data_IF_620569451115
#
_entry.id   IF_620569451115
#
_cell.length_a   1.000
_cell.length_b   1.000
_cell.length_c   1.000
_cell.angle_alpha   90.00
_cell.angle_beta   90.00
_cell.angle_gamma   90.00
#
_symmetry.space_group_name_H-M   'P 1'
#
loop_
_entity.id
_entity.type
_entity.pdbx_description
1 polymer ?
#
# COMPACT_ATOMS: atom_id res chain seq x y z
N UNK A 1 -24.32 0.82 4.77
CA UNK A 1 -25.58 0.56 3.62
C UNK A 1 -26.20 0.14 4.06
N UNK A 2 -27.83 0.70 3.23
CA UNK A 2 -29.13 -0.10 3.92
C UNK A 2 -29.53 -0.32 2.61
N UNK A 3 -30.25 -1.98 2.97
CA UNK A 3 -30.80 -2.37 1.63
C UNK A 3 -32.02 -1.48 0.89
N UNK A 4 -32.82 -0.44 1.23
CA UNK A 4 -33.69 0.28 0.95
C UNK A 4 -33.27 1.63 0.01
N UNK A 5 -32.01 1.74 0.11
CA UNK A 5 -31.40 2.38 -1.33
C UNK A 5 -30.65 2.24 -2.19
N UNK A 6 -30.71 0.82 -2.50
CA UNK A 6 -30.24 0.21 -3.50
C UNK A 6 -31.31 0.28 -4.93
N UNK A 7 -30.26 0.63 -5.80
CA UNK A 7 -31.20 1.11 -7.31
C UNK A 7 -31.51 0.67 -8.36
N UNK A 8 -31.19 -1.04 -8.12
CA UNK A 8 -30.84 -1.78 -8.96
C UNK A 8 -30.23 -3.17 -8.77
N UNK A 9 -30.97 -4.04 -9.48
CA UNK A 9 -30.53 -5.71 -8.69
C UNK A 9 -29.76 -6.52 -9.75
N UNK A 10 -29.20 -5.36 -11.03
CA UNK A 10 -27.98 -6.20 -12.00
C UNK A 10 -26.57 -5.55 -11.22
N UNK A 11 -26.95 -4.33 -11.13
CA UNK A 11 -25.67 -3.84 -10.92
C UNK A 11 -25.90 -2.59 -9.07
N UNK A 12 -26.09 -3.53 -7.96
CA UNK A 12 -26.46 -2.62 -6.98
C UNK A 12 -25.45 -1.51 -6.48
N UNK A 13 -25.79 -0.25 -6.63
CA UNK A 13 -25.01 0.82 -5.90
C UNK A 13 -26.13 1.68 -5.00
N UNK A 14 -25.56 2.49 -4.06
CA UNK A 14 -26.27 2.80 -3.11
C UNK A 14 -26.96 4.21 -3.70
N UNK A 15 -27.70 5.17 -3.09
CA UNK A 15 -27.72 6.47 -3.11
C UNK A 15 -26.74 7.46 -3.34
N UNK A 16 -25.63 7.09 -3.00
CA UNK A 16 -24.24 7.86 -3.17
C UNK A 16 -23.40 7.19 -3.95
N UNK A 17 -23.67 6.19 -4.46
CA UNK A 17 -23.21 5.83 -6.15
C UNK A 17 -22.08 4.78 -5.94
N UNK A 18 -22.10 4.12 -4.20
CA UNK A 18 -21.39 3.87 -3.74
C UNK A 18 -21.84 2.27 -3.76
N UNK A 19 -20.88 1.59 -4.86
CA UNK A 19 -21.09 -0.07 -5.02
C UNK A 19 -21.21 -1.22 -3.91
N UNK A 20 -21.82 -2.06 -3.92
CA UNK A 20 -22.67 -2.89 -3.24
C UNK A 20 -21.50 -3.52 -2.02
N UNK A 21 -20.27 -4.28 -2.79
CA UNK A 21 -18.86 -4.94 -1.89
C UNK A 21 -18.00 -4.10 -1.57
N UNK A 22 -17.38 -3.14 -2.38
CA UNK A 22 -16.24 -2.28 -2.05
C UNK A 22 -16.38 -1.05 -1.27
N UNK A 23 -17.73 -1.01 -1.30
CA UNK A 23 -18.11 0.35 -0.51
C UNK A 23 -17.66 1.76 -1.14
N UNK A 24 -17.21 1.88 -2.44
CA UNK A 24 -16.28 3.29 -3.00
C UNK A 24 -17.21 3.56 -3.98
N UNK A 25 -17.39 5.04 -4.17
CA UNK A 25 -17.87 5.25 -5.31
C UNK A 25 -17.22 6.53 -6.07
N UNK A 26 -17.10 6.71 -7.05
CA UNK A 26 -16.41 7.41 -8.41
C UNK A 26 -15.08 8.39 -7.13
N UNK A 27 -14.11 8.52 -7.52
CA UNK A 27 -13.37 8.93 -7.61
C UNK A 27 -12.56 8.47 -5.94
N UNK A 28 -13.07 7.35 -5.38
CA UNK A 28 -12.77 6.71 -3.97
C UNK A 28 -11.68 5.41 -4.30
N UNK A 29 -11.40 5.50 -5.53
CA UNK A 29 -10.46 4.33 -6.34
C UNK A 29 -9.88 5.13 -7.21
N UNK A 30 -8.62 4.80 -7.20
CA UNK A 30 -7.21 4.94 -7.89
C UNK A 30 -7.39 4.37 -9.15
N UNK A 31 -6.88 4.78 -10.56
CA UNK A 31 -7.28 3.61 -11.53
C UNK A 31 -5.32 2.71 -11.35
N UNK A 32 -4.42 3.16 -10.62
CA UNK A 32 -3.44 1.78 -9.76
C UNK A 32 -3.77 1.75 -8.98
N UNK A 33 -4.13 0.08 -9.23
CA UNK A 33 -4.33 -0.40 -8.07
C UNK A 33 -3.85 -1.95 -7.55
N UNK A 34 -2.79 -1.80 -6.72
CA UNK A 34 -2.46 -3.47 -5.73
C UNK A 34 -2.94 -3.47 -5.11
N UNK A 35 -3.37 -4.75 -5.09
CA UNK A 35 -4.61 -5.97 -4.73
C UNK A 35 -3.63 -6.98 -3.71
N UNK A 36 -3.89 -7.32 -2.87
CA UNK A 36 -3.33 -8.03 -1.60
C UNK A 36 -4.47 -8.89 -1.24
N UNK A 37 -4.05 -10.74 -0.85
CA UNK A 37 -5.09 -10.63 -0.03
C UNK A 37 -5.12 -10.92 1.72
N UNK A 38 -4.05 -10.39 2.34
CA UNK A 38 -4.38 -10.29 3.64
C UNK A 38 -4.39 -8.71 3.94
N UNK A 39 -5.34 -8.43 4.80
CA UNK A 39 -5.33 -7.80 5.37
C UNK A 39 -3.78 -6.51 6.00
N UNK A 40 -3.27 -7.71 6.78
CA UNK A 40 -1.87 -7.37 7.32
C UNK A 40 -0.88 -6.81 6.40
N UNK A 41 -0.91 -7.29 5.28
CA UNK A 41 -0.02 -7.14 4.24
C UNK A 41 -0.24 -5.84 3.21
N UNK A 42 -1.97 -5.66 3.41
CA UNK A 42 -2.64 -4.19 3.05
C UNK A 42 -2.16 -3.27 3.77
N UNK A 43 -2.04 -3.40 5.33
CA UNK A 43 -1.89 -2.18 6.13
C UNK A 43 -0.53 -2.05 6.27
N UNK A 44 0.70 -2.88 6.14
CA UNK A 44 1.93 -2.70 6.00
C UNK A 44 2.47 -2.07 4.32
N UNK A 45 1.67 -2.15 3.77
CA UNK A 45 1.87 -1.48 2.42
C UNK A 45 1.66 -0.18 2.32
N UNK A 46 0.72 0.23 3.33
CA UNK A 46 -0.32 1.70 3.24
C UNK A 46 1.09 2.25 3.97
N UNK A 47 1.90 1.95 4.80
CA UNK A 47 3.16 3.15 5.43
C UNK A 47 3.93 3.61 4.04
N UNK A 48 4.28 2.70 3.65
CA UNK A 48 4.87 2.56 2.10
C UNK A 48 4.70 4.12 0.93
N UNK A 49 3.46 4.27 1.24
CA UNK A 49 2.48 5.66 0.55
C UNK A 49 3.38 6.57 1.13
N UNK A 50 3.37 7.89 -0.40
CA UNK A 50 4.05 9.38 0.39
C UNK A 50 3.56 10.26 1.49
N UNK A 51 4.30 10.04 2.42
CA UNK A 51 4.28 11.04 3.73
C UNK A 51 3.61 10.05 4.38
N UNK A 52 3.41 8.42 4.31
CA UNK A 52 2.95 7.73 5.11
C UNK A 52 1.44 7.97 5.60
N UNK A 53 0.62 8.98 4.31
CA UNK A 53 -0.74 8.87 4.77
C UNK A 53 -1.46 8.49 3.46
N UNK A 54 -2.27 7.44 3.56
CA UNK A 54 -3.88 6.58 3.10
C UNK A 54 -4.68 6.97 4.06
N UNK A 55 -5.65 7.36 3.19
CA UNK A 55 -7.21 6.65 3.82
C UNK A 55 -7.48 5.36 3.57
N UNK A 56 -7.69 5.26 4.57
CA UNK A 56 -8.33 3.80 5.17
C UNK A 56 -9.90 3.91 4.97
N UNK A 57 -10.36 2.82 4.16
CA UNK A 57 -11.88 2.40 3.87
C UNK A 57 -12.34 1.27 4.71
N UNK A 58 -12.47 0.81 5.42
CA UNK A 58 -13.16 -0.96 5.28
C UNK A 58 -14.61 -0.65 5.09
N UNK A 59 -14.66 -1.96 4.48
CA UNK A 59 -16.24 -2.23 3.63
C UNK A 59 -16.89 -3.38 4.35
N UNK A 60 -17.84 -3.72 5.00
CA UNK A 60 -18.69 -4.27 5.19
C UNK A 60 -18.81 -6.05 4.94
N UNK A 61 -17.88 -6.45 3.77
CA UNK A 61 -17.98 -7.65 3.47
C UNK A 61 -16.47 -8.28 3.48
N UNK A 62 -15.14 -7.19 4.24
CA UNK A 62 -13.91 -7.54 4.51
C UNK A 62 -13.21 -6.93 3.58
N UNK A 63 -13.52 -6.14 2.38
CA UNK A 63 -12.64 -5.35 1.83
C UNK A 63 -11.70 -4.26 2.85
N UNK A 64 -10.52 -3.79 2.52
CA UNK A 64 -10.10 -2.79 3.14
C UNK A 64 -9.06 -1.75 2.04
N UNK A 65 -9.46 -1.15 1.95
CA UNK A 65 -8.65 -0.19 0.65
C UNK A 65 -8.11 1.14 1.33
N UNK A 66 -6.79 1.60 0.94
CA UNK A 66 -5.98 2.41 1.52
C UNK A 66 -5.48 2.91 0.01
N UNK A 67 -5.96 4.54 -0.26
CA UNK A 67 -6.13 4.93 -1.09
C UNK A 67 -4.97 6.51 -0.58
N UNK A 68 -3.96 6.66 -1.58
CA UNK A 68 -2.48 7.68 -0.86
C UNK A 68 -1.88 7.81 -2.04
N UNK A 69 -0.73 8.37 -2.21
CA UNK A 69 0.15 8.37 -3.16
C UNK A 69 0.97 7.45 -3.56
N UNK A 70 2.04 7.51 -4.11
CA UNK A 70 2.96 6.41 -4.29
C UNK A 70 4.02 7.30 -5.16
N UNK A 71 5.10 7.98 -4.68
CA UNK A 71 5.75 8.72 -5.63
C UNK A 71 5.09 9.90 -6.56
N UNK A 72 4.36 10.56 -6.07
CA UNK A 72 3.38 11.45 -6.43
C UNK A 72 2.25 11.26 -7.40
N UNK A 73 2.16 9.55 -7.26
CA UNK A 73 1.13 9.33 -8.20
C UNK A 73 0.20 8.60 -7.66
N UNK A 74 -1.45 8.63 -7.70
CA UNK A 74 -2.75 8.20 -6.76
C UNK A 74 -2.39 6.63 -7.12
N UNK A 75 -2.59 6.00 -6.05
CA UNK A 75 -2.43 4.60 -5.81
C UNK A 75 -3.71 3.88 -5.54
N UNK A 76 -4.67 2.97 -5.06
CA UNK A 76 -5.23 2.19 -4.11
C UNK A 76 -4.44 0.80 -3.62
N UNK A 77 -4.34 0.62 -2.82
CA UNK A 77 -3.88 -1.13 -2.07
C UNK A 77 -5.22 -1.25 -1.81
N UNK A 78 -5.67 -2.48 -2.04
CA UNK A 78 -7.06 -3.63 -2.19
C UNK A 78 -6.76 -4.91 -1.45
N UNK A 79 -7.37 -5.17 -0.12
CA UNK A 79 -7.53 -6.23 0.47
C UNK A 79 -8.34 -6.95 0.17
N UNK A 80 -8.33 -7.89 -0.48
CA UNK A 80 -9.47 -8.85 -1.07
C UNK A 80 -9.51 -10.05 -0.62
N UNK A 81 -8.96 -10.44 0.51
CA UNK A 81 -9.12 -11.67 1.20
C UNK A 81 -8.68 -12.59 0.30
N UNK A 82 -9.54 -13.88 -0.30
CA UNK A 82 -9.08 -15.64 -0.95
C UNK A 82 -10.69 -15.92 -1.71
N UNK A 83 -10.04 -16.17 -2.80
CA UNK A 83 -10.76 -16.48 -4.05
C UNK A 83 -11.24 -15.87 -5.11
N UNK A 84 -10.92 -16.72 -6.10
CA UNK A 84 -11.95 -16.17 -7.62
C UNK A 84 -13.00 -14.86 -7.25
N UNK A 85 -14.07 -15.56 -6.49
CA UNK A 85 -15.21 -14.32 -6.21
C UNK A 85 -14.94 -13.09 -5.64
N UNK A 86 -13.73 -12.72 -4.64
CA UNK A 86 -13.54 -11.66 -4.24
C UNK A 86 -12.51 -11.21 -5.02
N UNK A 87 -11.55 -11.44 -6.07
CA UNK A 87 -10.73 -10.73 -7.48
C UNK A 87 -12.47 -10.72 -8.53
N UNK A 88 -13.00 -11.41 -8.41
CA UNK A 88 -14.41 -10.45 -9.12
C UNK A 88 -14.84 -9.67 -8.77
N UNK A 89 -15.20 -8.93 -7.62
CA UNK A 89 -15.77 -8.23 -6.99
C UNK A 89 -14.83 -6.76 -7.03
N UNK A 90 -13.85 -6.79 -6.66
CA UNK A 90 -12.75 -6.30 -6.97
C UNK A 90 -12.68 -5.61 -8.40
N UNK A 91 -12.30 -6.42 -9.31
CA UNK A 91 -12.30 -6.06 -11.02
C UNK A 91 -14.11 -5.53 -11.54
N UNK A 92 -14.71 -5.78 -11.13
CA UNK A 92 -16.22 -5.29 -11.70
C UNK A 92 -16.53 -4.44 -11.07
N UNK A 93 -16.63 -4.02 -9.48
CA UNK A 93 -17.16 -2.64 -8.93
C UNK A 93 -15.95 -1.81 -8.86
N UNK A 94 -14.37 -2.04 -8.91
CA UNK A 94 -13.64 -1.40 -9.67
C UNK A 94 -13.80 -0.50 -11.02
N UNK A 95 -14.05 -0.91 -12.07
CA UNK A 95 -14.25 -0.85 -13.24
C UNK A 95 -15.26 0.04 -13.46
N UNK A 96 -16.72 -0.52 -12.35
CA UNK A 96 -17.66 1.03 -12.56
C UNK A 96 -16.91 1.96 -11.94
N UNK A 97 -16.52 2.51 -10.95
CA UNK A 97 -16.04 3.72 -10.60
C UNK A 97 -15.16 3.81 -10.86
N UNK A 98 -14.14 3.51 -11.44
CA UNK A 98 -13.28 4.24 -12.16
C UNK A 98 -13.53 4.36 -13.47
N UNK A 99 -12.64 5.65 -13.93
CA UNK A 99 -13.13 6.39 -15.31
C UNK A 99 -11.70 5.65 -16.22
N UNK A 100 -11.99 5.62 -17.57
CA UNK A 100 -10.40 5.64 -18.10
C UNK A 100 -9.37 4.30 -18.34
N UNK A 101 -7.95 4.48 -18.57
CA UNK A 101 -7.51 3.29 -18.51
C UNK A 101 -7.14 2.51 -17.12
N UNK A 102 -6.92 1.53 -16.64
CA UNK A 102 -6.83 1.18 -15.44
C UNK A 102 -5.61 0.07 -15.24
N UNK A 103 -4.88 0.17 -14.49
CA UNK A 103 -3.89 -1.29 -13.79
C UNK A 103 -4.13 -1.79 -12.63
N UNK A 104 -3.98 -2.55 -12.87
CA UNK A 104 -4.52 -3.76 -11.83
C UNK A 104 -2.71 -4.64 -11.36
N UNK A 105 -1.98 -5.08 -10.14
CA UNK A 105 -1.10 -5.32 -9.76
C UNK A 105 -1.49 -6.34 -8.77
N UNK A 106 -1.43 -7.69 -8.94
CA UNK A 106 -1.84 -8.78 -7.59
C UNK A 106 -0.48 -8.89 -6.66
N UNK A 107 -0.09 -8.72 -5.67
CA UNK A 107 1.02 -9.58 -4.98
C UNK A 107 0.40 -10.29 -3.63
N UNK A 108 0.50 -11.41 -3.91
CA UNK A 108 -0.15 -12.54 -3.53
C UNK A 108 1.10 -13.25 -2.71
N UNK A 109 0.82 -14.53 -2.23
CA UNK A 109 1.27 -15.55 -2.13
C UNK A 109 1.07 -16.90 -2.57
N UNK A 110 1.99 -17.97 -2.73
CA UNK A 110 1.49 -19.20 -3.79
C UNK A 110 2.40 -20.74 -3.54
N UNK A 111 1.87 -21.47 -3.52
CA UNK A 111 3.00 -22.68 -3.40
C UNK A 111 4.05 -23.01 -5.09
N UNK A 112 4.84 -23.59 -5.07
CA UNK A 112 5.44 -24.03 -6.10
C UNK A 112 5.44 -25.15 -6.58
N UNK A 113 5.43 -25.95 -7.37
CA UNK A 113 5.83 -27.35 -8.21
C UNK A 113 6.96 -27.50 -8.61
N UNK A 114 7.71 -26.54 -8.76
CA UNK A 114 9.08 -26.69 -9.61
C UNK A 114 10.04 -26.66 -8.40
N UNK A 115 10.88 -27.94 -8.78
CA UNK A 115 11.52 -28.75 -8.16
C UNK A 115 12.81 -27.97 -7.60
N UNK A 116 13.65 -27.16 -8.46
CA UNK A 116 14.72 -26.32 -8.21
C UNK A 116 14.54 -25.23 -8.04
N UNK A 117 13.63 -24.89 -7.10
CA UNK A 117 13.19 -23.36 -6.79
C UNK A 117 13.02 -23.16 -5.36
N UNK A 118 13.40 -22.62 -4.71
CA UNK A 118 13.68 -22.26 -2.97
C UNK A 118 12.36 -21.38 -2.78
N UNK A 119 11.57 -21.95 -1.72
CA UNK A 119 11.00 -20.91 -0.91
C UNK A 119 11.35 -19.49 -0.76
N UNK A 120 11.06 -18.49 -0.21
CA UNK A 120 11.12 -17.48 -0.55
C UNK A 120 11.74 -16.73 -1.50
N UNK A 121 11.54 -17.50 -3.41
CA UNK A 121 11.37 -16.71 -4.35
C UNK A 121 10.62 -16.43 -4.68
N UNK A 122 10.27 -15.26 -5.68
CA UNK A 122 9.25 -14.68 -6.10
C UNK A 122 8.75 -15.08 -7.61
N UNK A 123 7.74 -15.29 -7.88
CA UNK A 123 7.10 -15.91 -8.86
C UNK A 123 5.93 -14.80 -9.28
N UNK A 124 6.37 -14.52 -10.98
CA UNK A 124 5.65 -13.30 -11.53
C UNK A 124 4.87 -14.76 -12.48
N UNK A 125 3.47 -14.61 -12.74
CA UNK A 125 2.77 -15.23 -13.43
C UNK A 125 3.01 -14.55 -15.08
N UNK A 126 3.54 -15.70 -15.97
CA UNK A 126 3.19 -15.12 -17.42
C UNK A 126 1.78 -15.30 -18.02
N UNK A 127 1.50 -16.07 -17.33
CA UNK A 127 -0.58 -16.56 -17.38
C UNK A 127 -1.07 -17.23 -16.63
N UNK A 128 -1.81 -17.47 -16.60
CA UNK A 128 -2.65 -18.46 -15.54
C UNK A 128 -3.51 -19.40 -16.15
N UNK A 129 -4.03 -20.51 -15.89
CA UNK A 129 -5.11 -21.52 -15.88
C UNK A 129 -5.94 -21.53 -14.76
N UNK A 130 -7.26 -21.76 -14.81
CA UNK A 130 -8.01 -22.02 -13.57
C UNK A 130 -8.28 -23.29 -13.47
N UNK A 131 -8.08 -24.21 -12.42
CA UNK A 131 -8.93 -25.06 -11.89
C UNK A 131 -9.84 -25.15 -10.81
N UNK A 132 -10.90 -25.78 -11.46
CA UNK A 132 -11.96 -26.04 -10.74
C UNK A 132 -12.84 -27.61 -10.22
N UNK A 133 -13.39 -27.37 -9.10
CA UNK A 133 -13.87 -28.83 -8.82
C UNK A 133 -15.08 -28.81 -9.57
N UNK A 134 -15.09 -30.17 -10.49
CA UNK A 134 -16.92 -30.15 -10.78
C UNK A 134 -17.38 -31.08 -10.17
N UNK A 135 -18.39 -30.98 -9.17
CA UNK A 135 -19.65 -31.25 -8.66
C UNK A 135 -20.07 -32.55 -9.40
N UNK A 136 -20.32 -32.21 -10.14
CA UNK A 136 -21.25 -33.02 -11.29
C UNK A 136 -20.56 -35.16 -11.40
N UNK A 137 -19.08 -34.22 -11.30
CA UNK A 137 -18.07 -35.90 -11.53
C UNK A 137 -18.71 -36.91 -10.48
N UNK A 138 -18.88 -36.46 -8.95
CA UNK A 138 -19.17 -37.52 -7.96
C UNK A 138 -20.72 -37.58 -8.21
N UNK A 139 -21.52 -37.03 -8.49
CA UNK A 139 -23.07 -37.46 -8.90
C UNK A 139 -22.83 -38.05 -10.28
N UNK A 140 -22.27 -38.35 -11.14
CA UNK A 140 -22.22 -39.44 -12.36
C UNK A 140 -21.19 -39.88 -12.14
N UNK A 141 -20.42 -40.47 -11.32
CA UNK A 141 -19.09 -41.17 -11.08
C UNK A 141 -18.59 -42.51 -12.37
N UNK A 142 -18.02 -42.06 -13.25
CA UNK A 142 -17.62 -42.78 -14.26
C UNK A 142 -17.77 -42.69 -15.41
N UNK A 143 -18.66 -41.59 -15.36
CA UNK A 143 -18.98 -40.90 -17.22
C UNK A 143 -18.71 -39.98 -17.72
N UNK A 144 -17.92 -39.08 -16.31
CA UNK A 144 -16.57 -37.83 -16.48
C UNK A 144 -15.59 -38.95 -16.51
N UNK A 145 -13.92 -37.99 -17.15
CA UNK A 145 -13.00 -38.41 -17.12
C UNK A 145 -11.85 -37.78 -15.68
N UNK A 146 -12.30 -36.81 -15.27
CA UNK A 146 -11.69 -36.06 -14.45
C UNK A 146 -12.80 -35.20 -13.52
N UNK A 147 -12.93 -35.35 -12.01
CA UNK A 147 -13.28 -34.01 -11.31
C UNK A 147 -12.61 -32.90 -11.32
N UNK A 148 -11.95 -32.42 -12.07
CA UNK A 148 -11.53 -31.53 -12.43
C UNK A 148 -11.05 -30.68 -13.46
N UNK A 149 -11.53 -29.47 -14.15
CA UNK A 149 -11.27 -28.67 -15.45
C UNK A 149 -10.56 -27.36 -14.80
N UNK A 150 -9.38 -27.89 -16.08
CA UNK A 150 -8.55 -27.12 -16.05
C UNK A 150 -8.80 -25.86 -17.61
N UNK A 151 -8.92 -24.44 -17.08
CA UNK A 151 -8.85 -23.41 -18.19
C UNK A 151 -8.08 -23.76 -19.18
N UNK A 152 -7.95 -22.98 -20.50
CA UNK A 152 -6.52 -22.73 -21.11
C UNK A 152 -6.39 -21.45 -20.49
N UNK A 153 -4.78 -21.48 -20.67
CA UNK A 153 -4.09 -19.74 -20.36
C UNK A 153 -4.52 -18.60 -20.79
N UNK A 154 -4.69 -17.93 -19.87
CA UNK A 154 -4.77 -16.85 -19.74
C UNK A 154 -3.55 -15.54 -19.63
N UNK A 155 -2.78 -14.67 -20.98
CA UNK A 155 -1.75 -14.47 -20.59
C UNK A 155 -1.84 -13.10 -19.69
N UNK A 156 -0.77 -12.31 -18.95
CA UNK A 156 -0.80 -11.17 -17.94
C UNK A 156 -1.28 -10.17 -18.95
N UNK A 157 -0.81 -9.58 -18.97
CA UNK A 157 -0.34 -7.87 -19.99
C UNK A 157 0.94 -7.41 -19.80
N UNK A 158 1.69 -7.20 -21.30
CA UNK A 158 2.56 -8.13 -21.90
C UNK A 158 3.54 -6.73 -20.88
N UNK A 159 3.25 -5.43 -21.27
CA UNK A 159 4.17 -4.44 -20.84
C UNK A 159 3.94 -4.68 -19.50
N UNK A 160 3.02 -4.29 -18.18
CA UNK A 160 3.35 -4.63 -17.14
C UNK A 160 4.08 -5.76 -16.33
N UNK A 161 3.78 -6.92 -17.34
CA UNK A 161 4.48 -7.96 -16.70
C UNK A 161 5.95 -7.79 -17.15
N UNK A 162 6.52 -6.89 -17.94
CA UNK A 162 7.81 -6.98 -18.22
C UNK A 162 8.41 -5.95 -17.39
N UNK A 163 7.72 -4.80 -16.94
CA UNK A 163 8.28 -3.72 -15.92
C UNK A 163 8.44 -4.62 -14.94
N UNK A 164 7.41 -4.93 -14.57
CA UNK A 164 7.71 -6.25 -13.25
C UNK A 164 8.67 -7.06 -12.96
N UNK A 165 9.05 -7.83 -13.51
CA UNK A 165 10.11 -8.65 -13.91
C UNK A 165 11.50 -7.93 -14.51
N UNK A 166 11.65 -7.07 -14.56
CA UNK A 166 12.81 -6.25 -15.07
C UNK A 166 12.77 -5.31 -13.59
N UNK A 167 12.10 -4.95 -12.80
CA UNK A 167 11.92 -4.37 -11.38
C UNK A 167 12.74 -5.49 -10.66
N UNK A 168 11.63 -6.62 -10.57
CA UNK A 168 12.08 -7.59 -9.50
C UNK A 168 13.71 -8.32 -9.54
N UNK A 169 13.53 -8.08 -10.63
CA UNK A 169 14.98 -9.02 -11.58
C UNK A 169 16.49 -8.15 -10.54
N UNK A 170 16.22 -6.53 -11.05
CA UNK A 170 16.89 -5.69 -10.67
C UNK A 170 16.67 -5.64 -8.87
N UNK A 171 16.28 -5.71 -8.34
CA UNK A 171 15.77 -5.46 -7.08
C UNK A 171 16.06 -6.69 -5.75
N UNK A 172 16.07 -7.84 -6.45
CA UNK A 172 16.36 -8.95 -6.56
C UNK A 172 17.06 -9.93 -7.05
N UNK A 173 18.25 -9.49 -6.90
CA UNK A 173 19.47 -10.66 -7.88
C UNK A 173 19.20 -12.00 -7.71
N UNK A 174 19.04 -13.33 -8.50
CA UNK A 174 19.11 -14.23 -8.14
C UNK A 174 20.75 -15.18 -7.00
N UNK A 175 20.04 -15.41 -5.93
CA UNK A 175 20.89 -16.35 -5.42
C UNK A 175 20.73 -17.54 -5.11
N UNK A 176 21.83 -18.53 -4.82
CA UNK A 176 21.02 -19.83 -4.35
C UNK A 176 20.24 -20.48 -3.44
N UNK A 177 20.16 -18.57 -2.51
CA UNK A 177 18.32 -19.05 -1.97
C UNK A 177 17.16 -18.20 -2.42
N UNK A 178 17.51 -17.20 -2.98
CA UNK A 178 16.45 -16.74 -3.99
C UNK A 178 16.24 -16.68 -5.21
N UNK A 179 14.66 -16.81 -5.77
CA UNK A 179 15.09 -16.57 -7.58
C UNK A 179 13.75 -15.54 -7.71
N UNK A 180 13.87 -14.72 -8.66
CA UNK A 180 12.97 -14.36 -9.75
C UNK A 180 12.26 -15.20 -10.45
N UNK A 181 11.37 -16.02 -10.66
CA UNK A 181 10.72 -16.88 -11.92
C UNK A 181 9.74 -17.00 -12.50
N UNK A 182 9.55 -16.95 -13.46
CA UNK A 182 8.44 -16.80 -14.68
C UNK A 182 8.03 -18.05 -15.07
N UNK A 183 6.24 -18.12 -15.22
CA UNK A 183 5.76 -19.24 -15.86
C UNK A 183 4.34 -19.19 -15.44
N UNK A 184 3.84 -20.52 -15.96
CA UNK A 184 2.46 -20.52 -15.99
C UNK A 184 1.89 -21.08 -14.25
N UNK A 185 1.11 -19.66 -14.05
CA UNK A 185 0.19 -20.13 -12.60
C UNK A 185 -1.45 -20.66 -12.80
N UNK A 186 -1.48 -21.62 -11.81
CA UNK A 186 -2.78 -22.14 -11.26
C UNK A 186 -4.08 -21.55 -10.63
N UNK A 187 -4.32 -20.67 -10.48
CA UNK A 187 -5.79 -20.79 -9.45
C UNK A 187 -6.73 -22.00 -9.57
N UNK A 188 -6.87 -22.10 -7.89
CA UNK A 188 -7.41 -23.17 -7.50
C UNK A 188 -9.10 -22.37 -6.97
N UNK A 189 -9.78 -23.11 -7.44
CA UNK A 189 -11.30 -22.45 -6.59
C UNK A 189 -11.25 -23.10 -5.00
N UNK A 190 -10.30 -24.09 -4.36
CA UNK A 190 -9.89 -24.32 -3.66
C UNK A 190 -8.84 -24.90 -3.35
N UNK A 191 -8.23 -24.16 -2.07
CA UNK A 191 -7.03 -24.75 -1.46
C UNK A 191 -6.91 -25.81 -1.02
N UNK A 192 -7.91 -27.20 -0.59
CA UNK A 192 -7.74 -28.42 -0.97
C UNK A 192 -7.92 -29.33 -1.92
N UNK A 193 -8.67 -29.29 -2.39
CA UNK A 193 -9.25 -30.25 -3.14
C UNK A 193 -8.45 -30.12 -5.03
N UNK A 194 -8.79 -29.18 -5.04
CA UNK A 194 -8.55 -27.85 -6.80
C UNK A 194 -6.75 -27.95 -6.76
N UNK A 195 -6.48 -27.89 -5.09
CA UNK A 195 -4.34 -27.84 -5.34
C UNK A 195 -3.82 -29.32 -5.18
N UNK A 196 -5.09 -30.30 -5.13
CA UNK A 196 -4.25 -31.96 -5.17
C UNK A 196 -3.63 -31.90 -3.56
N UNK A 197 -4.03 -31.33 -2.55
CA UNK A 197 -4.12 -31.63 -1.01
C UNK A 197 -5.03 -32.97 -0.73
N UNK A 198 -4.08 -34.11 -0.63
CA UNK A 198 -4.54 -35.61 0.20
C UNK A 198 -5.28 -35.07 1.42
N UNK A 199 -6.51 -35.26 1.73
CA UNK A 199 -7.33 -35.19 3.02
C UNK A 199 -8.28 -36.79 2.57
N UNK A 200 -7.69 -37.81 4.23
CA UNK A 200 -8.50 -38.74 3.78
C UNK A 200 -9.83 -38.60 4.22
N UNK A 201 -10.41 -37.81 4.67
CA UNK A 201 -11.71 -37.24 5.42
C UNK A 201 -12.57 -37.08 3.97
N UNK A 202 -11.91 -36.50 2.98
CA UNK A 202 -13.14 -36.24 2.06
C UNK A 202 -13.10 -37.36 0.47
N UNK A 203 -13.35 -37.54 -0.34
CA UNK A 203 -13.31 -37.86 -1.69
C UNK A 203 -12.81 -36.82 -2.65
N UNK A 204 -11.75 -36.36 -2.42
CA UNK A 204 -11.89 -35.66 -3.63
C UNK A 204 -10.81 -35.93 -4.60
N UNK A 205 -10.90 -36.98 -4.75
CA UNK A 205 -10.28 -37.80 -6.19
C UNK A 205 -9.40 -37.16 -6.76
N UNK A 206 -7.93 -36.30 -6.64
CA UNK A 206 -6.99 -35.61 -6.56
C UNK A 206 -5.86 -35.55 -7.24
N UNK A 207 -5.28 -36.82 -6.54
CA UNK A 207 -4.24 -37.66 -6.44
C UNK A 207 -3.32 -37.21 -7.60
N UNK A 208 -3.80 -37.56 -8.83
CA UNK A 208 -3.19 -36.91 -9.63
C UNK A 208 -2.87 -36.09 -10.15
N UNK A 209 -4.00 -34.83 -9.63
CA UNK A 209 -4.22 -33.35 -10.40
C UNK A 209 -3.23 -32.74 -10.61
N UNK A 210 -2.18 -32.69 -9.54
CA UNK A 210 -1.34 -31.82 -9.90
C UNK A 210 0.11 -32.16 -11.32
N UNK A 211 0.33 -33.90 -11.21
CA UNK A 211 1.05 -34.48 -11.98
C UNK A 211 0.08 -34.33 -13.34
N UNK A 212 -0.99 -34.50 -13.64
CA UNK A 212 -1.58 -34.20 -14.64
C UNK A 212 -1.33 -32.40 -15.44
N UNK A 213 -1.34 -31.61 -14.50
CA UNK A 213 -1.29 -30.89 -15.34
C UNK A 213 0.45 -30.12 -15.33
N UNK A 214 1.29 -30.34 -14.23
CA UNK A 214 2.74 -30.82 -15.05
C UNK A 214 2.81 -31.38 -16.04
N UNK A 215 2.10 -32.06 -16.39
CA UNK A 215 2.53 -33.24 -18.02
C UNK A 215 1.84 -32.09 -19.13
N UNK A 216 0.68 -31.46 -18.85
CA UNK A 216 -0.17 -31.24 -19.74
C UNK A 216 1.01 -29.37 -20.12
N UNK A 217 1.42 -28.91 -18.89
CA UNK A 217 1.97 -27.37 -19.16
C UNK A 217 3.44 -27.62 -18.87
N UNK A 218 4.58 -27.85 -19.46
CA UNK A 218 6.20 -28.24 -19.33
C UNK A 218 6.44 -26.46 -18.48
N UNK A 219 5.45 -25.39 -18.37
CA UNK A 219 5.91 -24.04 -17.78
C UNK A 219 5.01 -23.92 -16.51
N UNK A 220 4.44 -24.76 -16.03
CA UNK A 220 3.63 -24.76 -14.91
C UNK A 220 4.79 -24.77 -13.62
N UNK A 221 4.36 -23.84 -12.57
CA UNK A 221 5.60 -23.31 -11.61
C UNK A 221 4.70 -22.83 -10.21
N UNK A 222 3.57 -22.53 -10.13
CA UNK A 222 3.13 -21.86 -8.98
C UNK A 222 1.07 -22.16 -9.17
N UNK A 223 0.97 -22.38 -7.83
CA UNK A 223 -0.44 -22.43 -7.62
C UNK A 223 -1.07 -21.37 -6.35
N UNK A 224 -2.00 -20.44 -6.56
CA UNK A 224 -2.87 -19.82 -5.58
C UNK A 224 -4.13 -19.51 -6.11
N UNK A 225 -4.64 -18.90 -6.26
CA UNK A 225 -6.67 -18.51 -5.87
C UNK A 225 -7.55 -17.48 -6.71
N UNK A 226 -6.51 -16.65 -6.81
CA UNK A 226 -7.06 -15.19 -7.57
C UNK A 226 -6.09 -14.85 -9.15
N UNK A 227 -5.37 -15.35 -9.02
CA UNK A 227 -4.16 -14.32 -10.42
C UNK A 227 -5.23 -14.94 -11.75
N UNK A 228 -5.90 -15.85 -11.79
CA UNK A 228 -6.87 -15.80 -13.32
C UNK A 228 -7.42 -15.42 -13.49
N UNK A 229 -8.85 -15.14 -12.70
CA UNK A 229 -9.90 -14.11 -12.51
C UNK A 229 -9.45 -13.29 -12.77
N UNK A 230 -8.58 -12.30 -12.30
CA UNK A 230 -8.07 -11.17 -12.87
C UNK A 230 -7.65 -10.84 -14.10
N UNK A 231 -6.67 -12.00 -14.58
CA UNK A 231 -6.55 -11.74 -16.50
C UNK A 231 -7.58 -11.79 -17.14
N UNK A 232 -8.49 -13.56 -16.73
CA UNK A 232 -9.46 -13.10 -17.08
C UNK A 232 -10.15 -11.90 -17.54
N UNK A 233 -10.94 -11.22 -16.43
CA UNK A 233 -12.04 -10.26 -16.49
C UNK A 233 -10.59 -8.86 -17.03
N UNK A 234 -9.67 -8.63 -16.78
CA UNK A 234 -9.29 -7.86 -17.38
C UNK A 234 -9.25 -7.78 -19.03
N UNK A 235 -9.13 -9.08 -19.65
CA UNK A 235 -8.87 -9.66 -21.25
C UNK A 235 -10.45 -9.64 -21.56
N UNK A 236 -11.16 -9.71 -20.66
CA UNK A 236 -13.00 -9.02 -21.40
C UNK A 236 -13.59 -7.97 -20.88
N UNK A 237 -12.53 -7.25 -20.47
CA UNK A 237 -13.69 -5.98 -20.23
C UNK A 237 -13.47 -4.88 -21.46
N UNK A 238 -14.81 -4.46 -21.87
CA UNK A 238 -15.14 -3.99 -23.03
C UNK A 238 -15.20 -2.27 -22.71
N UNK A 239 -15.64 -2.26 -21.78
CA UNK A 239 -15.54 -0.31 -21.70
C UNK A 239 -14.50 0.40 -21.94
N UNK A 240 -13.41 -0.09 -21.08
CA UNK A 240 -11.86 0.39 -21.11
C UNK A 240 -10.80 -0.32 -20.71
N UNK A 241 -9.65 0.03 -21.19
CA UNK A 241 -8.78 -1.20 -20.93
C UNK A 241 -8.50 -1.32 -19.46
N UNK A 242 -8.14 -2.93 -18.94
CA UNK A 242 -7.49 -2.88 -17.39
C UNK A 242 -6.08 -3.63 -17.68
N UNK A 243 -5.08 -3.36 -17.84
CA UNK A 243 -3.59 -4.00 -17.76
C UNK A 243 -3.50 -4.92 -16.26
N UNK A 244 -3.33 -5.95 -16.44
CA UNK A 244 -2.85 -6.65 -14.87
C UNK A 244 -1.91 -7.58 -15.26
N UNK A 245 -0.87 -7.62 -14.10
CA UNK A 245 -0.08 -8.46 -13.97
C UNK A 245 -0.36 -9.37 -12.40
N UNK A 246 0.46 -10.63 -12.03
CA UNK A 246 0.59 -10.76 -10.87
C UNK A 246 2.20 -11.39 -10.46
N UNK A 247 2.67 -10.73 -8.90
CA UNK A 247 3.99 -11.31 -8.74
C UNK A 247 3.17 -12.40 -7.27
N UNK A 248 3.98 -13.27 -6.66
CA UNK A 248 3.79 -14.13 -5.69
C UNK A 248 4.89 -14.65 -5.17
N UNK A 249 4.75 -14.37 -3.49
CA UNK A 249 5.85 -15.04 -2.80
C UNK A 249 5.51 -16.75 -2.66
N UNK A 250 6.55 -17.41 -2.86
CA UNK A 250 6.63 -18.83 -2.64
C UNK A 250 6.58 -19.25 -1.19
N UNK A 251 5.88 -19.40 -0.51
CA UNK A 251 5.60 -19.68 1.40
C UNK A 251 5.81 -21.69 1.04
N UNK A 252 5.86 -22.17 -0.10
CA UNK A 252 5.65 -23.75 0.34
C UNK A 252 6.32 -24.10 -1.19
N UNK A 253 7.07 -25.15 -1.05
CA UNK A 253 7.37 -25.76 -2.39
C UNK A 253 6.35 -27.34 -1.96
N UNK A 254 5.45 -27.64 -3.05
CA UNK A 254 4.66 -29.01 -3.02
C UNK A 254 5.52 -30.04 -3.50
N UNK A 255 6.67 -30.04 -3.81
CA UNK A 255 7.67 -31.02 -4.40
C UNK A 255 8.45 -31.55 -3.28
N UNK A 256 9.72 -30.35 -3.02
CA UNK A 256 10.22 -30.48 -1.67
C UNK A 256 9.48 -30.33 -0.29
N UNK A 257 8.79 -30.38 -0.45
CA UNK A 257 7.69 -29.65 1.31
C UNK A 257 8.31 -29.10 2.23
N UNK A 258 9.31 -28.20 1.86
CA UNK A 258 9.66 -26.92 2.26
C UNK A 258 8.91 -25.45 2.71
N UNK A 259 8.95 -25.13 3.48
CA UNK A 259 8.44 -23.93 4.01
C UNK A 259 9.05 -22.70 4.46
N UNK A 260 8.71 -21.49 3.96
CA UNK A 260 9.41 -20.22 4.14
C UNK A 260 8.90 -20.01 5.81
N UNK A 261 10.14 -19.80 6.41
CA UNK A 261 9.50 -18.87 7.57
C UNK A 261 9.18 -17.89 7.85
N UNK A 262 8.24 -17.47 9.31
CA UNK A 262 7.61 -16.07 8.89
C UNK A 262 8.19 -14.70 9.25
N UNK A 263 9.73 -14.96 9.51
CA UNK A 263 10.54 -13.51 9.69
C UNK A 263 10.52 -13.57 8.26
N UNK A 264 11.49 -14.52 7.25
CA UNK A 264 11.81 -13.90 5.65
C UNK A 264 10.27 -13.76 5.26
N UNK A 265 9.17 -14.50 5.23
CA UNK A 265 8.26 -14.04 4.76
C UNK A 265 7.87 -12.49 4.21
N UNK A 266 8.06 -11.78 6.35
CA UNK A 266 7.65 -10.50 6.54
C UNK A 266 8.75 -9.44 5.39
N UNK A 267 9.69 -9.71 6.05
CA UNK A 267 10.92 -8.95 5.42
C UNK A 267 10.40 -9.16 3.86
N UNK A 268 10.31 -10.04 2.74
CA UNK A 268 9.63 -10.28 1.55
C UNK A 268 8.74 -9.38 1.04
N UNK A 269 7.39 -9.61 2.20
CA UNK A 269 6.62 -8.79 2.14
C UNK A 269 7.02 -7.25 1.77
N UNK A 270 7.24 -6.68 2.45
CA UNK A 270 8.14 -4.91 2.72
C UNK A 270 8.92 -4.93 1.59
N UNK A 271 9.84 -5.82 1.29
CA UNK A 271 10.92 -5.66 -0.22
C UNK A 271 10.02 -5.80 -1.23
N UNK A 272 9.41 -6.60 -1.68
CA UNK A 272 8.21 -6.87 -2.63
C UNK A 272 7.63 -5.75 -3.06
N UNK A 273 7.08 -4.88 -1.91
CA UNK A 273 6.50 -3.95 -2.12
C UNK A 273 6.76 -2.73 -2.72
N UNK A 274 8.20 -2.20 -2.41
CA UNK A 274 8.59 -1.10 -2.77
C UNK A 274 8.92 -1.07 -4.61
N UNK A 275 7.84 -2.03 -4.86
CA UNK A 275 8.75 -2.31 -6.57
C UNK A 275 7.33 -2.00 -7.25
N UNK A 276 6.32 -2.68 -6.58
CA UNK A 276 4.91 -2.73 -7.47
C UNK A 276 4.03 -1.53 -7.91
N UNK A 277 4.14 -0.34 -7.18
CA UNK A 277 3.35 0.82 -7.49
C UNK A 277 4.37 1.33 -8.87
N UNK A 278 5.23 0.54 -9.22
CA UNK A 278 6.01 1.86 -10.37
C UNK A 278 5.54 1.00 -12.15
N UNK A 279 4.61 0.51 -11.85
CA UNK A 279 3.72 1.11 -13.44
C UNK A 279 3.66 2.53 -14.23
N UNK A 280 4.42 3.33 -13.85
CA UNK A 280 4.60 4.35 -14.73
C UNK A 280 5.54 4.69 -14.74
N UNK A 281 5.78 5.00 -16.48
CA UNK A 281 7.42 5.49 -16.98
C UNK A 281 7.28 6.47 -16.03
N UNK A 282 8.81 6.69 -15.62
CA UNK A 282 9.65 7.91 -15.34
C UNK A 282 9.95 8.54 -16.48
N UNK A 283 9.18 9.74 -16.62
CA UNK A 283 9.64 11.04 -16.99
C UNK A 283 10.43 11.97 -15.95
N UNK A 284 12.04 11.73 -16.09
CA UNK A 284 13.16 12.38 -15.39
C UNK A 284 12.39 13.94 -15.49
N UNK A 285 12.52 14.63 -14.93
CA UNK A 285 12.14 15.98 -14.97
C UNK A 285 13.72 16.22 -14.32
N UNK A 286 14.57 16.58 -15.60
CA UNK A 286 16.18 17.60 -15.06
C UNK A 286 15.50 18.81 -15.29
N UNK A 287 15.51 19.48 -14.20
CA UNK A 287 14.97 21.01 -14.55
C UNK A 287 16.29 21.58 -13.92
N UNK A 288 16.77 22.11 -14.48
CA UNK A 288 17.73 23.00 -13.17
C UNK A 288 17.30 24.06 -12.70
N UNK A 289 16.99 24.19 -11.48
CA UNK A 289 16.73 25.30 -10.79
C UNK A 289 17.97 26.15 -10.21
N UNK A 290 18.31 27.30 -10.95
CA UNK A 290 19.08 27.97 -10.85
C UNK A 290 19.19 28.92 -9.38
N UNK A 291 20.06 28.89 -8.91
CA UNK A 291 20.33 29.84 -7.69
C UNK A 291 20.56 31.69 -8.18
N UNK A 292 20.41 32.29 -7.76
CA UNK A 292 20.69 34.07 -7.37
C UNK A 292 19.47 34.36 -6.36
N UNK A 293 20.57 35.03 -5.12
CA UNK A 293 20.07 36.02 -4.36
C UNK A 293 19.57 35.62 -3.27
N UNK A 294 20.46 35.45 -2.12
CA UNK A 294 20.19 35.91 -0.85
C UNK A 294 19.04 35.76 0.50
N UNK A 295 19.68 34.58 1.03
CA UNK A 295 19.21 34.56 2.84
C UNK A 295 17.99 35.47 3.13
N UNK A 296 16.55 34.94 3.36
CA UNK A 296 15.99 35.42 4.31
C UNK A 296 14.86 34.55 5.14
N UNK A 297 14.31 34.66 5.74
CA UNK A 297 12.83 34.30 6.81
C UNK A 297 12.17 35.09 5.64
N UNK A 298 10.76 34.77 4.99
CA UNK A 298 9.57 35.33 4.99
C UNK A 298 8.95 35.32 5.71
N UNK A 299 9.05 36.33 6.98
CA UNK A 299 8.32 36.54 7.84
C UNK A 299 8.36 38.07 7.30
N UNK A 300 6.97 38.34 6.42
CA UNK A 300 6.55 40.31 6.38
C UNK A 300 5.96 40.26 8.03
N UNK A 301 6.72 41.13 8.60
CA UNK A 301 6.60 41.81 10.03
C UNK A 301 7.42 40.99 11.02
N UNK A 302 8.46 41.89 11.04
CA UNK A 302 9.33 41.83 12.49
C UNK A 302 8.59 41.34 13.35
N UNK A 303 9.25 39.93 13.64
CA UNK A 303 9.36 39.80 15.04
C UNK A 303 10.49 39.78 15.96
N UNK A 304 10.99 40.93 16.63
CA UNK A 304 11.96 40.56 17.74
C UNK A 304 11.38 39.58 18.57
N UNK A 305 12.29 39.20 19.39
CA UNK A 305 12.34 38.36 20.68
C UNK A 305 11.73 39.07 21.65
N UNK A 306 10.53 38.80 21.86
CA UNK A 306 9.43 39.35 23.11
C UNK A 306 8.87 38.46 23.82
N UNK A 307 9.55 38.14 24.73
CA UNK A 307 9.13 37.61 26.23
C UNK A 307 7.97 36.84 26.71
N UNK A 308 6.99 35.78 25.62
CA UNK A 308 5.60 35.16 25.64
C UNK A 308 5.75 33.86 25.36
N UNK A 309 6.92 33.35 24.50
CA UNK A 309 6.50 32.25 24.85
C UNK A 309 7.16 31.52 25.89
N UNK A 310 6.17 31.11 27.02
CA UNK A 310 6.19 30.36 28.14
C UNK A 310 7.90 29.44 27.68
N UNK A 311 8.66 29.69 28.37
CA UNK A 311 10.11 28.49 28.03
C UNK A 311 8.84 27.39 28.57
N UNK A 312 9.66 25.94 28.11
CA UNK A 312 9.10 24.57 28.33
C UNK A 312 9.39 24.09 30.37
N UNK A 313 8.74 25.53 30.97
CA UNK A 313 9.43 24.95 32.72
C UNK A 313 8.39 23.99 32.72
N UNK A 314 6.86 23.74 32.03
CA UNK A 314 6.55 21.99 32.49
C UNK A 314 7.03 20.86 32.08
N UNK A 315 8.15 21.29 31.44
CA UNK A 315 8.83 20.25 31.14
C UNK A 315 9.60 19.84 32.54
N UNK A 316 8.81 19.07 33.36
CA UNK A 316 9.41 18.28 34.37
C UNK A 316 10.80 18.29 34.91
N UNK A 317 11.24 18.86 35.69
CA UNK A 317 12.58 19.52 36.64
C UNK A 317 13.38 17.84 36.88
N UNK A 318 13.05 16.87 35.92
CA UNK A 318 14.15 15.50 35.93
C UNK A 318 14.23 14.63 34.43
N UNK A 319 14.10 15.67 33.50
CA UNK A 319 15.00 15.23 32.12
C UNK A 319 16.11 15.21 31.86
N UNK A 320 16.97 14.60 31.90
CA UNK A 320 18.85 14.41 31.60
C UNK A 320 18.85 15.16 30.36
N UNK A 321 19.18 16.56 29.89
CA UNK A 321 20.27 16.58 28.78
C UNK A 321 21.00 15.41 28.14
N UNK A 322 20.25 14.54 26.92
CA UNK A 322 20.93 13.52 26.64
C UNK A 322 21.63 14.08 24.93
N UNK A 323 22.39 13.56 24.26
CA UNK A 323 22.68 14.16 23.29
C UNK A 323 22.43 12.81 21.87
N UNK A 324 21.50 13.22 21.10
CA UNK A 324 20.69 12.12 20.18
C UNK A 324 21.85 11.98 19.00
N UNK A 325 22.44 12.91 18.80
CA UNK A 325 23.24 12.88 17.30
C UNK A 325 24.20 13.93 17.07
N UNK A 326 25.39 13.67 16.69
CA UNK A 326 26.66 14.12 16.22
C UNK A 326 26.55 14.58 14.64
N UNK A 327 27.13 16.01 14.16
CA UNK A 327 27.64 16.20 12.95
C UNK A 327 26.43 16.03 12.12
N UNK A 328 25.39 16.70 12.53
CA UNK A 328 23.54 16.52 11.78
C UNK A 328 23.72 18.08 10.99
N UNK A 329 23.66 17.90 9.94
CA UNK A 329 23.80 18.58 8.73
C UNK A 329 22.13 19.48 8.49
N UNK A 330 21.16 18.21 8.95
CA UNK A 330 19.23 18.47 8.60
C UNK A 330 18.55 17.62 9.53
N UNK A 331 17.47 18.66 10.08
CA UNK A 331 16.72 17.82 10.89
C UNK A 331 15.27 18.01 10.48
N UNK A 332 14.42 17.07 10.03
CA UNK A 332 13.20 16.67 8.90
C UNK A 332 12.39 16.52 10.02
N UNK A 333 11.44 17.55 10.72
CA UNK A 333 10.16 17.63 11.47
C UNK A 333 9.38 17.22 10.89
N UNK A 334 8.41 16.08 10.74
CA UNK A 334 7.42 15.64 10.44
C UNK A 334 6.71 15.85 11.51
N UNK A 335 5.08 16.46 10.68
CA UNK A 335 4.19 16.97 11.29
C UNK A 335 2.81 16.53 11.06
N UNK A 336 1.79 15.77 11.44
CA UNK A 336 1.20 14.83 10.61
C UNK A 336 -0.27 15.36 11.77
N UNK A 337 -0.55 15.73 13.02
CA UNK A 337 -1.80 16.27 13.33
C UNK A 337 -1.63 17.79 14.37
N UNK A 338 -2.22 18.97 14.10
CA UNK A 338 -4.04 17.92 13.11
C UNK A 338 -4.11 18.73 12.15
N UNK A 339 -3.01 18.33 11.29
CA UNK A 339 -3.13 18.46 9.65
C UNK A 339 -4.26 17.41 9.12
N UNK A 340 -4.60 17.52 7.61
CA UNK A 340 -5.45 17.04 6.70
C UNK A 340 -3.87 16.47 5.74
N UNK A 341 -3.07 17.67 5.35
CA UNK A 341 -1.80 17.98 4.56
C UNK A 341 -0.90 17.88 5.52
N UNK A 342 -0.35 16.53 5.38
CA UNK A 342 0.98 16.51 6.28
C UNK A 342 2.08 17.37 5.76
N UNK A 343 3.34 18.13 6.74
CA UNK A 343 4.17 18.92 6.60
C UNK A 343 5.27 18.00 6.71
N UNK A 344 6.49 18.13 5.91
CA UNK A 344 7.84 17.75 6.41
C UNK A 344 8.27 19.12 6.31
N UNK A 345 8.87 19.31 7.21
CA UNK A 345 9.70 20.94 7.69
C UNK A 345 11.42 20.34 7.75
N UNK A 346 12.11 20.28 6.58
CA UNK A 346 13.74 20.44 6.58
C UNK A 346 14.21 21.70 7.38
N UNK A 347 15.21 21.16 8.48
CA UNK A 347 15.79 22.70 9.10
C UNK A 347 17.18 22.28 8.70
N UNK A 348 18.08 22.96 7.79
CA UNK A 348 19.03 23.05 7.61
C UNK A 348 19.97 23.64 8.74
N UNK A 349 21.41 23.44 9.12
CA UNK A 349 22.26 24.17 9.42
C UNK A 349 23.62 24.90 8.33
N UNK A 350 23.38 26.20 8.47
CA UNK A 350 24.07 27.00 7.04
C UNK A 350 25.71 27.02 7.83
N UNK A 351 26.02 27.18 8.99
CA UNK A 351 27.27 27.56 9.62
C UNK A 351 27.92 25.95 9.90
N UNK A 352 27.36 25.22 9.00
CA UNK A 352 27.75 23.66 9.25
C UNK A 352 27.17 22.83 10.14
N UNK A 353 27.36 21.20 10.22
CA UNK A 353 26.99 20.37 11.17
C UNK A 353 26.84 20.26 12.23
N UNK A 354 25.82 20.48 13.29
CA UNK A 354 25.58 20.17 15.02
C UNK A 354 25.40 18.99 15.19
N UNK A 355 25.57 18.77 16.35
CA UNK A 355 25.35 17.99 17.38
C UNK A 355 23.81 18.32 18.34
N UNK A 356 22.82 17.64 18.10
CA UNK A 356 21.88 17.60 18.29
C UNK A 356 21.27 17.00 19.48
N UNK A 357 20.90 17.58 20.27
CA UNK A 357 20.44 16.96 21.86
C UNK A 357 19.05 17.29 21.82
N UNK A 358 18.42 16.49 23.14
CA UNK A 358 16.60 16.35 22.85
C UNK A 358 16.08 17.36 23.53
N UNK A 359 16.32 18.57 23.87
CA UNK A 359 15.97 19.43 23.96
C UNK A 359 15.98 20.49 22.66
N UNK A 360 16.89 20.12 21.99
CA UNK A 360 17.40 20.98 20.77
C UNK A 360 16.38 20.05 19.73
N UNK A 361 16.46 19.11 19.74
CA UNK A 361 15.18 18.59 18.46
C UNK A 361 14.27 18.94 18.93
N UNK A 362 13.45 18.69 20.41
CA UNK A 362 12.11 19.39 20.70
C UNK A 362 12.00 20.88 20.24
N UNK A 363 12.77 21.61 20.43
CA UNK A 363 12.60 22.97 20.11
C UNK A 363 13.02 23.46 18.56
N UNK A 364 13.37 22.56 17.92
CA UNK A 364 13.64 22.68 16.16
C UNK A 364 11.72 22.06 15.93
N UNK A 365 11.68 20.86 16.04
CA UNK A 365 9.80 20.41 15.74
C UNK A 365 8.82 21.39 16.30
N UNK A 366 8.77 21.86 17.69
CA UNK A 366 8.02 23.33 18.22
C UNK A 366 8.00 24.16 16.74
N UNK A 367 9.22 24.70 16.71
CA UNK A 367 9.19 26.02 15.55
C UNK A 367 8.82 25.20 14.27
N UNK A 368 8.99 24.28 13.70
CA UNK A 368 8.46 23.32 12.94
C UNK A 368 6.72 23.38 12.71
N UNK A 369 6.32 23.15 13.95
CA UNK A 369 4.78 23.78 14.36
C UNK A 369 4.33 25.17 14.47
N UNK A 370 5.34 26.26 14.96
CA UNK A 370 4.75 27.31 14.23
C UNK A 370 4.66 27.82 12.73
N UNK A 371 5.95 27.33 12.09
CA UNK A 371 5.83 27.81 10.98
C UNK A 371 4.36 26.80 10.44
N UNK A 372 4.38 25.89 10.40
CA UNK A 372 3.10 25.30 9.58
C UNK A 372 1.99 26.00 10.18
N UNK A 373 1.45 26.38 11.30
CA UNK A 373 0.62 27.32 11.34
C UNK A 373 0.59 28.90 10.66
N UNK A 374 1.52 29.29 10.69
CA UNK A 374 1.84 30.70 10.34
C UNK A 374 1.53 30.26 8.67
N UNK A 375 2.05 29.09 8.24
CA UNK A 375 2.01 29.15 6.23
C UNK A 375 0.51 28.74 6.27
N UNK A 376 0.00 28.14 7.40
CA UNK A 376 -1.87 27.53 6.81
C UNK A 376 -2.06 29.34 7.28
N UNK A 377 -2.34 30.38 7.89
CA UNK A 377 -2.46 31.39 7.80
C UNK A 377 -2.38 32.47 6.48
N UNK A 378 -1.46 32.14 6.15
CA UNK A 378 -1.12 32.62 5.03
C UNK A 378 -1.43 32.64 3.65
N UNK A 379 -1.57 31.03 3.35
CA UNK A 379 -2.20 30.50 2.07
C UNK A 379 -3.56 30.24 2.27
N UNK A 380 -4.17 30.38 3.76
CA UNK A 380 -6.09 30.52 3.69
C UNK A 380 -7.00 31.45 2.71
N UNK A 381 -7.69 31.12 2.09
CA UNK A 381 -8.40 32.27 1.66
C UNK A 381 -9.13 33.09 2.52
N UNK A 382 -8.58 33.74 3.02
CA UNK A 382 -9.67 34.89 4.31
C UNK A 382 -8.94 34.93 5.59
N UNK A 383 -7.67 34.18 5.53
CA UNK A 383 -6.81 34.04 6.61
C UNK A 383 -7.27 32.83 7.68
N UNK A 384 -6.89 33.21 9.16
CA UNK A 384 -7.14 32.50 10.10
C UNK A 384 -8.77 31.86 10.00
N UNK A 385 -8.90 30.69 10.02
CA UNK A 385 -10.26 30.49 9.94
C UNK A 385 -11.56 30.81 11.07
N UNK A 386 -10.54 31.58 12.45
CA UNK A 386 -11.64 31.69 13.93
C UNK A 386 -11.69 30.27 14.50
N UNK A 387 -12.33 30.70 15.63
CA UNK A 387 -13.11 29.94 16.73
C UNK A 387 -14.10 29.15 16.58
N UNK A 388 -14.27 28.19 16.77
CA UNK A 388 -15.88 27.15 16.22
C UNK A 388 -16.61 28.02 17.59
N UNK A 389 -17.81 28.44 17.68
CA UNK A 389 -18.78 28.70 18.92
C UNK A 389 -18.85 28.17 20.20
N UNK A 390 -18.37 28.28 21.10
CA UNK A 390 -18.21 27.72 22.18
C UNK A 390 -17.32 26.11 22.67
N UNK A 391 -16.55 26.42 21.92
CA UNK A 391 -15.21 25.09 21.88
C UNK A 391 -13.77 26.29 21.68
N UNK A 392 -12.85 25.42 22.62
CA UNK A 392 -11.31 26.30 22.28
C UNK A 392 -11.01 25.85 21.50
N UNK A 393 -11.57 25.55 20.09
CA UNK A 393 -11.02 24.74 19.02
C UNK A 393 -10.96 25.62 18.34
N UNK A 394 -9.87 25.79 16.83
CA UNK A 394 -10.25 26.88 15.77
C UNK A 394 -11.39 26.08 14.44
N UNK A 395 -11.70 26.83 14.02
CA UNK A 395 -12.67 26.08 12.76
C UNK A 395 -11.44 25.45 11.39
N UNK A 396 -11.60 24.77 10.62
CA UNK A 396 -11.27 24.31 9.66
C UNK A 396 -10.78 24.97 8.55
N UNK A 397 -9.05 25.53 8.19
CA UNK A 397 -8.79 26.00 7.52
C UNK A 397 -8.58 25.19 6.03
N UNK A 398 -8.86 26.29 5.31
CA UNK A 398 -8.21 25.93 3.65
C UNK A 398 -7.24 26.60 3.15
N UNK A 399 -6.02 26.32 4.15
CA UNK A 399 -4.76 26.81 3.99
C UNK A 399 -4.20 25.58 3.14
N UNK A 400 -2.69 25.87 2.91
CA UNK A 400 -1.84 24.72 2.81
C UNK A 400 -1.84 23.74 2.91
N UNK A 401 -2.02 23.37 4.43
CA UNK A 401 -1.62 21.85 5.47
C UNK A 401 -3.16 21.83 6.11
N UNK A 402 -4.03 22.23 5.72
CA UNK A 402 -5.72 22.03 5.99
C UNK A 402 -5.93 21.42 7.81
N UNK A 403 -5.32 22.75 8.55
CA UNK A 403 -5.40 22.87 9.76
C UNK A 403 -6.85 22.68 10.53
N UNK A 404 -7.31 21.58 11.38
CA UNK A 404 -8.12 21.62 12.01
C UNK A 404 -8.08 21.31 13.28
N UNK A 405 -9.42 21.77 13.85
CA UNK A 405 -9.16 21.49 15.88
C UNK A 405 -8.70 22.18 16.34
N UNK A 406 -7.59 21.95 16.87
CA UNK A 406 -6.66 22.72 17.80
C UNK A 406 -5.51 23.99 17.19
N UNK A 407 -5.56 24.65 17.97
CA UNK A 407 -5.19 26.03 18.17
C UNK A 407 -3.70 25.75 18.46
N UNK A 408 -2.46 26.18 18.04
CA UNK A 408 -1.39 25.75 18.35
C UNK A 408 -0.84 25.40 19.84
N UNK A 409 -1.40 26.76 20.22
CA UNK A 409 -1.02 26.99 22.26
C UNK A 409 -1.57 25.84 23.04
N UNK A 410 -2.80 25.23 22.17
CA UNK A 410 -3.45 23.92 23.18
C UNK A 410 -2.40 23.07 22.65
N UNK A 411 -1.77 22.71 22.09
CA UNK A 411 -0.87 21.47 22.00
C UNK A 411 0.31 20.98 22.58
N UNK A 412 -0.01 19.72 23.29
CA UNK A 412 1.22 19.44 24.34
C UNK A 412 1.53 18.48 23.99
N UNK A 413 2.86 18.07 24.27
CA UNK A 413 3.75 16.81 23.91
C UNK A 413 3.04 15.80 24.62
N UNK A 414 2.98 14.65 24.24
CA UNK A 414 2.22 13.16 25.11
C UNK A 414 3.21 12.37 25.40
N UNK A 415 4.73 12.44 25.03
CA UNK A 415 5.64 11.18 25.22
C UNK A 415 6.06 10.79 24.03
N UNK A 416 4.86 10.20 23.20
CA UNK A 416 5.59 9.23 21.70
C UNK A 416 6.19 9.86 20.81
N UNK A 417 7.43 9.24 20.41
CA UNK A 417 8.45 10.14 19.40
C UNK A 417 8.59 9.03 18.60
N UNK A 418 8.53 9.51 17.42
CA UNK A 418 9.66 8.54 16.19
C UNK A 418 10.75 9.71 16.54
N UNK A 419 12.38 9.12 16.46
CA UNK A 419 13.29 9.63 16.24
C UNK A 419 14.26 9.03 15.33
N UNK A 420 14.36 9.05 13.80
CA UNK A 420 15.21 7.98 13.31
C UNK A 420 16.52 8.85 12.66
N UNK A 421 17.75 8.22 13.06
CA UNK A 421 18.91 9.35 13.07
C UNK A 421 19.45 8.50 11.87
N UNK A 422 20.09 9.01 11.02
CA UNK A 422 20.92 9.26 9.62
C UNK A 422 22.06 9.83 9.61
N UNK A 423 23.39 9.89 8.98
CA UNK A 423 24.81 9.67 8.78
C UNK A 423 24.93 11.60 9.13
N UNK A 424 23.99 12.38 8.32
CA UNK A 424 23.95 13.49 8.49
C UNK A 424 22.50 14.20 8.61
N UNK A 425 21.56 13.45 8.99
CA UNK A 425 20.43 14.10 8.98
C UNK A 425 19.67 13.47 10.05
N UNK A 426 18.44 14.15 11.18
CA UNK A 426 17.67 13.39 11.72
C UNK A 426 16.16 13.51 11.16
N UNK A 427 15.66 12.72 11.54
CA UNK A 427 13.90 12.60 10.91
C UNK A 427 13.35 12.42 12.31
N UNK A 428 12.78 13.50 12.94
CA UNK A 428 11.97 13.26 13.52
C UNK A 428 10.33 13.99 13.72
N UNK A 429 9.75 12.85 14.38
CA UNK A 429 8.16 13.04 14.84
C UNK A 429 7.58 13.42 15.97
N UNK A 430 7.26 13.98 16.57
CA UNK A 430 7.16 14.07 18.16
C UNK A 430 5.26 13.92 18.18
N UNK A 431 4.56 13.56 18.59
CA UNK A 431 3.34 12.95 19.24
C UNK A 431 2.56 14.44 20.09
N UNK A 432 1.51 14.81 19.89
CA UNK A 432 1.23 15.93 20.26
C UNK A 432 -0.25 15.89 20.70
N UNK A 433 -1.11 15.56 21.70
CA UNK A 433 -2.36 15.82 21.72
C UNK A 433 -2.82 17.49 22.26
N UNK A 434 -3.98 17.75 23.17
CA UNK A 434 -4.55 18.52 23.17
C UNK A 434 -5.11 18.67 24.99
#
# INVERSE_FOLDING_TARGET
>A
MTLGDLKSANFPVDANGAVYHLAVSKGQLSNRILTVGDAERATKLCSLMDGGAATSQYAHRGFIIFNGKYLGVDVSIVSIGMGIPMMDFLVREGRYVVEGPMAIIRYGTCGSVAKDVPVGSLAIAQESVLIRRNPDYWTQKGSLQSGYDVSLPVPADKELFENLKNQFQTTFPDTPKRKVITGLNASADSFYSSQGRLDPTFDDDNQTLIDDICNRYSNFITLEMETFQLFHLAHRCQTAPIKAAAATIILANRKSNDFLDNATKYELEVQGEKILPLGCQTTVFNGDLDYDEQVQVYTDKTLKYRDSIRHPQDLEENVPEEIIAHSIDDVYCRIVYPLRVEALIKISFPSGPKTIGNYELLSLHARAYQYVYEQEDLTAPGGNPGMIPGMLNRNFSQGRYQIWGHIIGDLHYNGHSLIDIHNDYILCEFSVDS
#
